data_IF_787987779374
#
_entry.id   IF_787987779374
#
_cell.length_a   1.000
_cell.length_b   1.000
_cell.length_c   1.000
_cell.angle_alpha   90.00
_cell.angle_beta   90.00
_cell.angle_gamma   90.00
#
_symmetry.space_group_name_H-M   'P 1'
#
loop_
_entity.id
_entity.type
_entity.pdbx_description
1 polymer ?
#
# COMPACT_ATOMS: atom_id res chain seq x y z
N UNK A 1 1.32 7.81 4.64
CA UNK A 1 2.20 6.39 5.54
C UNK A 1 3.30 6.87 6.67
N UNK A 2 4.24 7.56 6.51
CA UNK A 2 5.38 8.20 7.35
C UNK A 2 4.63 8.69 8.45
N UNK A 3 3.87 9.95 8.50
CA UNK A 3 3.61 10.38 9.46
C UNK A 3 3.10 9.57 10.42
N UNK A 4 1.75 8.69 10.31
CA UNK A 4 0.89 7.38 10.27
C UNK A 4 1.89 6.74 11.54
N UNK A 5 3.26 6.11 10.87
CA UNK A 5 3.97 5.66 11.06
C UNK A 5 5.25 5.81 12.29
N UNK A 6 5.49 7.23 12.13
CA UNK A 6 6.06 8.40 13.58
C UNK A 6 5.31 8.16 14.44
N UNK A 7 3.73 8.07 14.77
CA UNK A 7 2.69 8.28 15.92
C UNK A 7 2.66 6.66 16.33
N UNK A 8 3.26 5.71 15.66
CA UNK A 8 2.78 4.47 16.26
C UNK A 8 3.49 3.78 16.57
N UNK A 9 5.00 4.02 15.97
CA UNK A 9 6.24 3.03 16.28
C UNK A 9 7.65 3.96 16.65
N UNK A 10 7.96 3.90 17.96
CA UNK A 10 9.40 5.21 17.93
C UNK A 10 10.62 4.41 17.25
N UNK A 11 11.05 3.12 16.66
CA UNK A 11 11.93 2.42 16.64
C UNK A 11 11.75 2.59 15.14
N UNK A 12 11.99 2.96 14.20
CA UNK A 12 12.23 2.85 12.58
C UNK A 12 13.01 3.46 11.72
N UNK A 13 13.39 2.81 10.60
CA UNK A 13 14.26 4.06 9.70
C UNK A 13 13.40 3.43 8.45
N UNK A 14 13.24 4.41 7.54
CA UNK A 14 12.26 4.61 6.60
C UNK A 14 13.15 4.49 5.42
N UNK A 15 13.78 3.74 4.35
CA UNK A 15 14.32 4.29 3.35
C UNK A 15 13.26 4.72 1.87
N UNK A 16 13.15 6.23 1.58
CA UNK A 16 11.67 6.33 1.00
C UNK A 16 12.84 6.31 -0.90
N UNK A 17 12.23 5.54 -1.54
CA UNK A 17 12.50 5.66 -3.39
C UNK A 17 11.77 6.90 -3.63
N UNK A 18 12.00 7.58 -4.25
CA UNK A 18 10.92 8.82 -5.24
C UNK A 18 11.70 8.55 -6.55
N UNK A 19 10.45 8.25 -7.03
CA UNK A 19 10.56 7.67 -8.24
C UNK A 19 10.37 8.64 -9.54
N UNK A 20 10.51 10.16 -8.93
CA UNK A 20 10.72 11.08 -9.83
C UNK A 20 12.11 12.15 -9.23
N UNK A 21 12.08 13.01 -9.73
CA UNK A 21 13.18 14.28 -8.87
C UNK A 21 12.41 15.15 -8.62
N UNK A 22 10.88 15.51 -9.15
CA UNK A 22 10.16 16.58 -8.28
C UNK A 22 10.19 15.59 -6.85
N UNK A 23 9.58 14.17 -6.58
CA UNK A 23 9.44 13.83 -5.30
C UNK A 23 10.44 14.19 -4.60
N UNK A 24 11.98 13.86 -5.49
CA UNK A 24 13.09 13.33 -4.47
C UNK A 24 13.24 14.72 -3.80
N UNK A 25 13.14 16.09 -4.44
CA UNK A 25 13.60 17.19 -4.21
C UNK A 25 12.61 18.38 -2.69
N UNK A 26 11.45 17.46 -3.49
CA UNK A 26 10.01 17.63 -1.73
C UNK A 26 10.55 16.75 -0.33
N UNK A 27 10.99 15.79 -0.82
CA UNK A 27 11.06 14.84 0.63
C UNK A 27 12.22 14.89 0.97
N UNK A 28 13.46 15.28 0.36
CA UNK A 28 14.70 16.25 1.00
C UNK A 28 14.24 17.44 1.72
N UNK A 29 13.42 18.39 1.20
CA UNK A 29 13.33 19.62 1.96
C UNK A 29 12.30 19.58 3.14
N UNK A 30 11.55 17.98 3.51
CA UNK A 30 10.50 17.83 3.93
C UNK A 30 11.57 17.36 5.62
N UNK A 31 12.96 16.90 5.45
CA UNK A 31 13.62 16.75 6.70
C UNK A 31 13.23 15.85 7.54
N UNK A 32 12.48 14.97 6.70
CA UNK A 32 12.03 13.67 8.02
C UNK A 32 12.96 13.04 8.32
N UNK A 33 12.92 13.14 10.09
CA UNK A 33 14.11 12.69 10.66
C UNK A 33 14.48 11.36 11.19
N UNK A 34 13.49 10.72 10.58
CA UNK A 34 13.77 9.12 10.84
C UNK A 34 13.59 8.36 9.23
N UNK A 35 13.81 9.17 8.11
CA UNK A 35 13.93 8.19 7.07
C UNK A 35 15.27 9.05 5.55
N UNK A 36 15.91 8.03 5.42
CA UNK A 36 16.81 8.55 4.32
C UNK A 36 16.01 8.59 2.77
N UNK A 37 16.06 9.27 2.01
CA UNK A 37 15.79 9.89 0.31
C UNK A 37 16.66 9.12 -0.56
N UNK A 38 16.54 8.18 -1.40
CA UNK A 38 16.86 7.90 -2.84
C UNK A 38 16.51 7.82 -3.83
N UNK A 39 17.03 8.47 -4.70
CA UNK A 39 17.07 8.64 -5.92
C UNK A 39 16.74 7.92 -6.82
N UNK A 40 15.60 7.79 -8.29
CA UNK A 40 16.39 6.76 -8.94
C UNK A 40 17.78 6.62 -9.36
N UNK A 41 18.56 7.53 -10.00
CA UNK A 41 19.65 8.02 -10.18
C UNK A 41 20.75 7.24 -9.26
N UNK A 42 19.91 6.87 -8.04
CA UNK A 42 21.54 6.46 -7.15
C UNK A 42 21.14 4.47 -6.92
N UNK A 43 19.81 4.30 -7.44
CA UNK A 43 19.23 3.21 -7.19
C UNK A 43 19.34 2.43 -8.81
N UNK A 44 18.75 2.97 -9.47
CA UNK A 44 18.57 2.15 -11.00
C UNK A 44 19.96 1.28 -11.46
N UNK A 45 20.16 0.45 -11.48
CA UNK A 45 20.92 -0.19 -11.89
C UNK A 45 20.73 -0.15 -13.47
N UNK A 46 22.08 -0.53 -14.59
CA UNK A 46 22.13 -1.29 -15.70
C UNK A 46 20.62 -2.42 -16.11
N UNK A 47 20.02 -3.10 -15.39
CA UNK A 47 19.27 -4.47 -15.46
C UNK A 47 17.84 -2.96 -15.40
N UNK A 48 17.39 -2.73 -14.40
CA UNK A 48 16.31 -1.84 -14.41
C UNK A 48 16.20 -0.55 -15.12
N UNK A 49 16.86 -0.33 -15.79
CA UNK A 49 17.45 0.69 -16.85
C UNK A 49 17.00 0.23 -18.28
N UNK A 50 17.21 -0.87 -18.03
CA UNK A 50 17.26 -1.74 -19.40
C UNK A 50 15.49 -2.01 -19.77
N UNK A 51 15.04 -2.30 -18.66
CA UNK A 51 13.70 -2.61 -18.79
C UNK A 51 12.74 -1.51 -18.72
N UNK A 52 12.84 -0.39 -18.55
CA UNK A 52 12.31 0.99 -17.80
C UNK A 52 11.04 1.07 -19.23
N UNK A 53 12.07 1.26 -20.30
CA UNK A 53 10.34 1.96 -21.14
C UNK A 53 9.99 0.80 -22.17
N UNK A 54 10.42 -0.75 -21.41
CA UNK A 54 8.94 -1.40 -21.69
C UNK A 54 7.77 -1.42 -20.78
N UNK A 55 7.42 -0.54 -19.37
CA UNK A 55 6.97 -0.94 -18.66
C UNK A 55 6.44 0.57 -18.22
N UNK A 56 5.04 0.61 -17.86
CA UNK A 56 4.42 1.61 -17.40
C UNK A 56 5.18 2.26 -16.31
N UNK A 57 4.60 3.17 -15.70
CA UNK A 57 4.84 3.65 -14.60
C UNK A 57 4.65 2.72 -13.42
N UNK A 58 3.40 2.47 -13.56
CA UNK A 58 2.92 1.69 -12.32
C UNK A 58 3.71 0.36 -12.19
N UNK A 59 3.83 -0.28 -13.47
CA UNK A 59 4.56 -1.63 -13.94
C UNK A 59 5.76 -1.35 -13.28
N UNK A 60 6.72 -0.64 -13.84
CA UNK A 60 8.04 -0.05 -13.38
C UNK A 60 8.12 -0.43 -11.62
N UNK A 61 7.11 0.52 -10.86
CA UNK A 61 6.90 0.78 -9.32
C UNK A 61 7.26 -1.10 -9.04
N UNK A 62 6.23 -1.36 -9.44
CA UNK A 62 5.78 -3.21 -9.16
C UNK A 62 7.01 -3.93 -9.40
N UNK A 63 7.86 -3.66 -10.66
CA UNK A 63 9.13 -4.36 -11.19
C UNK A 63 10.39 -3.77 -10.03
N UNK A 64 9.95 -3.13 -9.74
CA UNK A 64 11.20 -2.53 -8.37
C UNK A 64 11.42 -2.81 -7.31
N UNK A 65 9.74 -3.04 -6.93
CA UNK A 65 9.21 -3.50 -5.47
C UNK A 65 11.59 -4.62 -4.61
N UNK A 66 10.96 -5.95 -5.30
CA UNK A 66 12.25 -6.30 -4.81
C UNK A 66 13.65 -5.95 -4.88
N UNK A 67 13.83 -5.34 -5.92
CA UNK A 67 14.89 -4.61 -6.14
C UNK A 67 15.81 -3.66 -5.03
N UNK A 68 14.06 -2.88 -4.48
CA UNK A 68 14.47 -1.50 -3.39
C UNK A 68 14.71 -2.07 -2.43
N UNK A 69 14.34 -3.16 -1.85
CA UNK A 69 14.73 -4.23 -0.90
C UNK A 69 15.93 -4.56 -0.63
N UNK A 70 16.25 -5.41 -1.63
CA UNK A 70 17.59 -5.80 -2.06
C UNK A 70 18.24 -4.64 -1.47
N UNK A 71 18.06 -3.74 -2.32
CA UNK A 71 19.39 -2.60 -2.44
C UNK A 71 19.29 -1.73 -0.82
N UNK A 72 18.63 -1.95 -0.52
CA UNK A 72 18.82 -1.81 1.43
C UNK A 72 19.28 -2.33 1.95
N UNK A 73 19.17 -3.72 2.05
CA UNK A 73 19.75 -4.84 2.53
C UNK A 73 21.65 -4.56 2.12
N UNK A 74 21.61 -4.61 0.69
CA UNK A 74 23.01 -4.64 0.17
C UNK A 74 23.71 -3.37 0.44
N UNK A 75 23.37 -2.44 0.73
CA UNK A 75 23.63 -0.94 0.52
C UNK A 75 23.78 -0.26 1.95
N UNK A 76 22.76 -0.90 3.28
CA UNK A 76 23.19 -0.79 4.13
C UNK A 76 23.29 -1.43 5.36
N UNK A 77 23.58 -2.58 5.13
CA UNK A 77 24.02 -3.79 5.78
C UNK A 77 23.32 -4.17 6.98
N UNK A 78 21.81 -3.99 6.27
CA UNK A 78 21.02 -4.43 7.72
C UNK A 78 20.47 -5.73 7.56
N UNK A 79 20.15 -5.97 9.19
CA UNK A 79 20.02 -7.46 9.33
C UNK A 79 17.94 -7.85 9.10
N UNK A 80 17.82 -7.00 8.56
CA UNK A 80 16.14 -7.64 8.07
C UNK A 80 15.59 -5.93 7.18
N UNK A 81 14.64 -6.00 6.05
CA UNK A 81 14.60 -4.91 5.00
C UNK A 81 12.42 -5.54 5.71
N UNK A 82 12.16 -4.02 5.67
CA UNK A 82 10.22 -4.60 5.36
C UNK A 82 9.57 -3.21 4.04
N UNK A 83 9.13 -4.16 3.10
CA UNK A 83 8.72 -3.35 2.45
C UNK A 83 7.12 -2.88 2.67
N UNK A 84 6.80 -1.52 2.29
CA UNK A 84 5.71 -0.91 2.84
C UNK A 84 5.01 -0.17 1.56
N UNK A 85 3.64 -0.50 1.30
CA UNK A 85 3.15 0.60 0.34
C UNK A 85 2.68 1.95 1.11
N UNK A 86 3.01 2.56 -0.07
CA UNK A 86 3.30 4.14 0.45
C UNK A 86 1.50 4.48 0.85
N UNK A 87 0.63 4.22 0.13
CA UNK A 87 -1.12 4.40 1.10
C UNK A 87 -1.27 3.28 2.04
N UNK A 88 -0.20 2.94 2.99
CA UNK A 88 -0.41 2.25 4.19
C UNK A 88 -0.84 3.55 4.98
N UNK A 89 -1.86 3.17 6.22
CA UNK A 89 -1.75 4.15 7.51
C UNK A 89 -1.74 3.25 8.49
N UNK A 90 -0.84 3.69 10.20
CA UNK A 90 -0.53 2.78 11.12
C UNK A 90 -1.17 3.19 12.04
N UNK A 91 -1.88 2.52 12.85
CA UNK A 91 -2.62 2.65 14.21
C UNK A 91 -2.30 2.44 15.17
N UNK A 92 -1.10 0.75 15.13
CA UNK A 92 -0.01 0.50 16.34
C UNK A 92 0.96 0.28 16.00
N UNK A 93 1.93 -0.34 16.47
CA UNK A 93 3.54 -0.31 16.33
C UNK A 93 3.45 -1.68 15.31
N UNK A 94 3.92 -1.44 14.26
CA UNK A 94 4.36 -2.93 13.32
C UNK A 94 5.08 -4.07 13.80
N UNK A 95 5.70 -4.23 15.14
CA UNK A 95 6.43 -4.13 15.82
C UNK A 95 6.17 -6.02 15.98
N UNK A 96 4.62 -5.74 16.22
CA UNK A 96 3.70 -6.88 16.68
C UNK A 96 3.75 -7.92 15.76
N UNK A 97 4.02 -7.41 14.29
CA UNK A 97 3.61 -8.26 13.24
C UNK A 97 5.28 -9.08 12.77
N UNK A 98 6.14 -8.45 13.06
CA UNK A 98 7.02 -8.80 12.82
C UNK A 98 7.93 -9.42 14.18
N UNK A 99 7.17 -9.53 15.45
CA UNK A 99 7.38 -10.55 16.35
C UNK A 99 6.68 -11.90 15.91
N UNK A 100 5.64 -11.79 15.31
CA UNK A 100 5.08 -13.25 15.19
C UNK A 100 5.61 -13.74 14.23
N UNK A 101 6.67 -12.77 12.92
CA UNK A 101 7.55 -13.63 12.30
C UNK A 101 8.46 -14.64 13.20
N UNK A 102 8.94 -14.63 14.25
CA UNK A 102 9.93 -15.05 14.96
C UNK A 102 11.22 -15.24 14.02
N UNK A 103 11.49 -16.89 13.81
CA UNK A 103 12.96 -16.62 13.50
C UNK A 103 12.71 -17.15 11.66
N UNK A 104 12.10 -16.91 11.65
CA UNK A 104 11.54 -17.16 9.75
C UNK A 104 12.16 -16.15 9.03
N UNK A 105 12.67 -16.04 8.16
CA UNK A 105 13.65 -15.27 6.70
C UNK A 105 12.48 -14.37 6.00
N UNK A 106 11.54 -14.61 5.89
CA UNK A 106 10.33 -14.25 5.26
C UNK A 106 9.05 -14.08 5.54
N UNK A 107 8.59 -12.94 5.61
CA UNK A 107 7.28 -12.61 6.03
C UNK A 107 5.84 -12.21 5.22
N UNK A 108 5.22 -13.26 4.74
CA UNK A 108 4.32 -12.59 3.65
C UNK A 108 3.01 -12.48 4.15
N UNK A 109 2.02 -11.49 3.76
CA UNK A 109 1.16 -10.96 4.56
C UNK A 109 -0.32 -11.31 2.97
N UNK A 110 -0.73 -12.20 3.60
CA UNK A 110 -2.52 -12.52 2.73
C UNK A 110 -3.02 -11.38 2.49
N UNK A 111 -3.49 -11.20 0.90
CA UNK A 111 -4.92 -11.02 0.53
C UNK A 111 -6.20 -10.94 1.34
N UNK A 112 -6.70 -12.14 2.02
CA UNK A 112 -7.47 -12.77 2.43
C UNK A 112 -8.78 -12.07 2.13
N UNK A 113 -9.16 -12.18 -0.15
CA UNK A 113 -10.32 -11.69 0.08
C UNK A 113 -11.36 -12.73 0.48
N UNK A 114 -12.51 -12.18 0.75
CA UNK A 114 -13.78 -12.74 1.09
C UNK A 114 -14.14 -13.57 -0.05
N UNK A 115 -14.76 -14.53 0.20
CA UNK A 115 -15.16 -15.61 -0.88
C UNK A 115 -16.23 -15.03 -2.02
N UNK A 116 -17.30 -14.06 -1.88
CA UNK A 116 -17.68 -13.07 -3.40
C UNK A 116 -16.94 -12.35 -4.08
N UNK A 117 -15.60 -12.14 -3.72
CA UNK A 117 -14.69 -11.25 -4.46
C UNK A 117 -13.43 -11.85 -4.42
N UNK A 118 -13.23 -12.74 -4.28
CA UNK A 118 -12.13 -13.78 -4.37
C UNK A 118 -11.61 -13.11 -5.69
N UNK A 119 -10.16 -13.17 -5.75
CA UNK A 119 -8.96 -12.97 -6.97
C UNK A 119 -7.92 -13.81 -6.99
N UNK A 120 -7.79 -14.80 -6.15
CA UNK A 120 -6.99 -15.22 -5.80
C UNK A 120 -6.09 -16.09 -7.22
N UNK A 121 -6.79 -16.94 -8.13
CA UNK A 121 -6.80 -17.22 -8.77
C UNK A 121 -5.99 -16.09 -10.17
N UNK A 122 -6.37 -14.98 -9.99
CA UNK A 122 -5.53 -13.87 -11.44
C UNK A 122 -4.79 -12.72 -10.46
N UNK A 123 -4.57 -12.44 -9.24
CA UNK A 123 -3.65 -11.58 -8.27
C UNK A 123 -2.81 -12.64 -7.62
N UNK A 124 -3.24 -13.33 -7.30
CA UNK A 124 -2.08 -14.01 -6.31
C UNK A 124 -2.94 -14.33 -4.38
N UNK A 125 -2.21 -14.91 -3.75
CA UNK A 125 -3.00 -15.17 -2.61
C UNK A 125 -2.22 -14.16 -1.50
N UNK A 126 -0.79 -13.34 -2.17
CA UNK A 126 -0.49 -12.62 -0.97
C UNK A 126 -0.24 -11.52 -1.82
N UNK A 127 -0.14 -10.68 -0.93
CA UNK A 127 -0.37 -9.23 -1.36
C UNK A 127 1.04 -8.77 -0.65
N UNK A 128 2.07 -8.06 -1.22
CA UNK A 128 2.85 -6.89 -1.48
C UNK A 128 3.42 -5.89 -0.51
N UNK A 129 1.93 -5.33 -0.18
CA UNK A 129 1.82 -4.50 0.78
C UNK A 129 2.57 -4.24 1.88
N UNK A 130 2.95 -5.19 2.90
CA UNK A 130 3.73 -5.37 3.93
C UNK A 130 4.40 -6.88 3.34
N UNK A 131 6.03 -6.52 3.39
CA UNK A 131 6.77 -7.96 3.17
C UNK A 131 7.99 -7.52 3.95
N UNK A 132 8.66 -8.57 5.01
CA UNK A 132 9.73 -8.94 5.71
C UNK A 132 10.89 -9.72 4.72
N UNK A 133 12.15 -9.44 4.37
CA UNK A 133 12.86 -10.00 4.15
C UNK A 133 14.19 -10.02 5.44
N UNK A 134 15.24 -10.94 5.94
CA UNK A 134 15.83 -10.88 6.73
C UNK A 134 16.94 -11.59 5.84
N UNK A 135 18.25 -10.55 6.31
CA UNK A 135 19.37 -10.74 5.35
C UNK A 135 19.96 -12.07 6.05
N UNK A 136 19.56 -13.14 5.43
CA UNK A 136 20.24 -14.77 5.41
C UNK A 136 20.45 -15.40 4.21
N UNK A 137 20.30 -16.42 4.51
CA UNK A 137 20.44 -17.24 3.17
C UNK A 137 19.13 -17.49 2.73
N UNK A 138 17.98 -17.77 3.17
CA UNK A 138 17.11 -18.02 2.74
C UNK A 138 16.26 -16.79 2.05
N UNK A 139 16.11 -15.81 2.82
CA UNK A 139 15.44 -14.47 2.91
C UNK A 139 16.08 -14.10 1.21
N UNK A 140 17.97 -14.25 1.19
CA UNK A 140 18.12 -13.55 0.46
C UNK A 140 17.96 -14.17 -0.90
N UNK A 141 18.64 -15.77 -0.71
CA UNK A 141 17.87 -16.75 -2.10
C UNK A 141 17.17 -16.37 -2.57
N UNK A 142 15.42 -16.24 -1.72
CA UNK A 142 14.06 -16.00 -2.26
C UNK A 142 14.27 -14.24 -3.00
N UNK A 143 15.08 -13.68 -2.30
CA UNK A 143 14.63 -11.90 -2.66
C UNK A 143 15.56 -11.77 -4.18
N UNK A 144 16.63 -12.70 -4.24
CA UNK A 144 17.68 -12.23 -5.43
C UNK A 144 16.68 -12.83 -6.78
N UNK A 145 16.18 -14.01 -6.42
CA UNK A 145 14.96 -14.79 -7.39
C UNK A 145 13.96 -14.54 -7.96
N UNK A 146 13.21 -13.76 -7.20
CA UNK A 146 12.32 -12.35 -6.91
C UNK A 146 12.49 -11.37 -7.64
N UNK A 147 13.50 -10.72 -7.61
CA UNK A 147 14.70 -9.85 -8.15
C UNK A 147 14.20 -9.75 -9.90
N UNK A 148 14.94 -10.70 -9.40
CA UNK A 148 15.22 -11.64 -11.19
C UNK A 148 14.02 -11.87 -12.25
N UNK A 149 12.73 -12.41 -11.71
CA UNK A 149 11.27 -12.64 -12.11
C UNK A 149 10.76 -10.89 -12.14
N UNK A 150 10.73 -10.40 -11.56
CA UNK A 150 9.82 -9.19 -11.61
C UNK A 150 10.74 -8.46 -13.11
N UNK A 151 12.35 -8.20 -13.15
CA UNK A 151 13.11 -7.54 -14.16
C UNK A 151 12.85 -8.78 -15.40
N UNK A 152 12.39 -9.71 -15.18
CA UNK A 152 11.91 -10.91 -16.66
C UNK A 152 10.37 -10.23 -17.15
N UNK A 153 9.42 -10.42 -15.87
CA UNK A 153 8.19 -10.37 -16.59
C UNK A 153 7.55 -9.54 -15.36
N UNK A 154 6.98 -8.26 -15.31
CA UNK A 154 6.28 -7.94 -14.27
C UNK A 154 4.92 -6.54 -14.97
N UNK A 155 4.23 -7.10 -15.52
CA UNK A 155 3.31 -6.20 -15.88
C UNK A 155 1.69 -6.07 -15.59
N UNK A 156 0.85 -5.13 -15.33
CA UNK A 156 -0.57 -5.23 -15.28
C UNK A 156 -1.54 -6.09 -15.84
N UNK A 157 -1.30 -7.58 -16.11
CA UNK A 157 -2.14 -8.41 -16.48
C UNK A 157 -2.05 -9.70 -16.12
N UNK A 158 -2.86 -10.74 -16.45
CA UNK A 158 -2.40 -11.87 -15.99
C UNK A 158 -2.88 -12.48 -17.22
N UNK A 159 -0.94 -13.55 -17.36
CA UNK A 159 -0.58 -14.05 -18.18
C UNK A 159 0.11 -15.53 -17.70
N UNK A 160 0.14 -16.45 -18.17
CA UNK A 160 0.74 -17.48 -17.88
C UNK A 160 1.34 -17.78 -16.51
N UNK A 161 0.08 -17.71 -15.45
CA UNK A 161 0.33 -18.26 -14.37
C UNK A 161 1.00 -16.90 -13.41
N UNK A 162 1.50 -15.27 -14.05
CA UNK A 162 1.99 -14.45 -13.31
C UNK A 162 1.32 -12.82 -13.64
N UNK A 163 1.07 -12.22 -12.44
CA UNK A 163 0.65 -11.20 -12.24
C UNK A 163 1.12 -9.94 -11.66
N UNK A 164 1.49 -9.07 -12.08
CA UNK A 164 2.46 -8.45 -11.08
C UNK A 164 3.67 -8.67 -11.00
N UNK A 165 4.36 -8.19 -9.59
CA UNK A 165 5.20 -8.73 -8.63
C UNK A 165 4.86 -9.83 -7.54
N UNK A 166 2.84 -10.08 -7.42
CA UNK A 166 2.60 -10.55 -6.56
C UNK A 166 2.45 -11.87 -6.26
N UNK A 167 1.82 -11.93 -7.70
CA UNK A 167 1.72 -13.54 -8.17
C UNK A 167 2.67 -14.62 -8.01
N UNK A 168 4.19 -13.66 -7.94
CA UNK A 168 5.38 -14.71 -7.76
C UNK A 168 5.26 -15.40 -6.59
N UNK A 169 4.60 -15.02 -5.44
CA UNK A 169 4.87 -15.64 -4.05
C UNK A 169 4.28 -16.41 -3.77
N UNK A 170 2.82 -16.96 -4.49
CA UNK A 170 2.03 -18.08 -4.14
C UNK A 170 2.34 -19.59 -4.09
N UNK A 171 3.30 -19.91 -4.47
CA UNK A 171 4.24 -20.98 -4.50
C UNK A 171 5.24 -21.15 -3.08
N UNK A 172 5.32 -19.95 -2.68
CA UNK A 172 7.15 -19.87 -1.37
C UNK A 172 6.74 -20.33 -0.56
N UNK A 173 5.51 -21.02 0.43
CA UNK A 173 5.44 -21.40 1.25
C UNK A 173 5.91 -22.99 1.30
N UNK A 174 6.17 -23.26 0.26
CA UNK A 174 6.62 -24.76 -0.46
C UNK A 174 7.82 -24.53 -1.03
N UNK A 175 8.25 -23.44 -1.84
CA UNK A 175 9.34 -23.54 -2.59
C UNK A 175 10.43 -23.31 -1.40
N UNK A 176 10.84 -22.08 -0.21
CA UNK A 176 11.50 -21.86 0.31
C UNK A 176 11.34 -21.84 1.77
N UNK A 177 12.43 -21.98 1.99
CA UNK A 177 12.37 -22.56 3.84
C UNK A 177 12.43 -21.11 5.04
N UNK A 178 11.95 -21.05 6.00
CA UNK A 178 11.69 -19.86 6.51
C UNK A 178 10.80 -19.02 6.26
N UNK A 179 9.33 -19.34 5.79
CA UNK A 179 8.52 -18.74 5.18
C UNK A 179 7.69 -18.29 6.31
N UNK A 180 7.39 -17.45 6.79
CA UNK A 180 5.83 -17.28 7.65
C UNK A 180 5.02 -16.46 7.20
N UNK A 181 3.72 -17.20 7.18
CA UNK A 181 2.48 -16.27 6.86
C UNK A 181 1.73 -15.49 7.63
N UNK A 182 1.71 -14.24 7.72
CA UNK A 182 0.86 -13.41 8.55
C UNK A 182 -0.47 -13.75 9.33
N UNK A 183 -0.47 -14.20 10.40
CA UNK A 183 -2.16 -14.43 10.75
C UNK A 183 -2.82 -13.16 11.94
N UNK A 184 -1.89 -12.41 12.08
CA UNK A 184 -2.35 -11.54 12.70
C UNK A 184 -3.33 -10.34 12.01
N UNK A 185 -4.88 -10.47 12.20
CA UNK A 185 -6.16 -10.19 11.63
C UNK A 185 -5.50 -8.31 11.50
N UNK A 186 -5.04 -7.72 12.32
CA UNK A 186 -4.77 -6.39 12.49
C UNK A 186 -3.65 -5.97 11.25
N UNK A 187 -2.96 -7.07 10.87
CA UNK A 187 -1.91 -6.44 9.64
C UNK A 187 -2.37 -7.15 8.17
N UNK A 188 -2.92 -6.21 7.10
CA UNK A 188 -3.10 -6.32 5.92
C UNK A 188 -4.56 -6.40 5.67
N UNK A 189 -5.13 -5.54 6.91
CA UNK A 189 -6.89 -4.37 6.44
C UNK A 189 -6.56 -3.62 5.08
N UNK A 190 -7.63 -3.76 4.25
CA UNK A 190 -7.45 -3.07 3.19
C UNK A 190 -8.91 -3.01 3.01
N UNK A 191 -9.00 -2.42 1.63
CA UNK A 191 -10.79 -2.12 0.75
C UNK A 191 -11.09 -3.22 0.41
N UNK A 192 -9.86 -4.42 -0.14
CA UNK A 192 -10.99 -5.73 -0.65
C UNK A 192 -11.42 -6.53 0.68
N UNK A 193 -10.77 -6.26 1.47
CA UNK A 193 -10.96 -7.60 2.79
C UNK A 193 -11.85 -7.18 3.95
N UNK A 194 -11.89 -5.62 3.86
CA UNK A 194 -12.62 -5.29 5.50
C UNK A 194 -14.03 -5.24 5.41
N UNK A 195 -14.78 -5.44 4.22
CA UNK A 195 -16.19 -5.84 4.58
C UNK A 195 -16.82 -7.41 5.12
N UNK A 196 -15.54 -8.28 5.65
CA UNK A 196 -15.94 -9.42 6.23
C UNK A 196 -15.89 -8.97 8.04
N UNK A 197 -15.48 -7.89 8.44
CA UNK A 197 -14.49 -7.70 9.50
C UNK A 197 -16.18 -6.48 9.99
N UNK A 198 -16.57 -6.86 11.45
CA UNK A 198 -17.66 -5.62 12.01
C UNK A 198 -16.86 -4.31 12.72
N UNK A 199 -16.59 -3.66 12.15
CA UNK A 199 -16.07 -2.49 12.82
C UNK A 199 -16.46 -1.87 13.82
N UNK A 200 -16.37 -1.99 15.14
CA UNK A 200 -16.65 -2.07 16.26
C UNK A 200 -16.40 -0.63 16.76
N UNK A 201 -15.33 0.09 17.34
CA UNK A 201 -14.61 1.20 17.85
C UNK A 201 -13.55 1.74 17.51
N UNK A 202 -13.53 3.22 17.32
CA UNK A 202 -12.27 3.64 17.82
C UNK A 202 -11.75 5.05 18.36
N UNK A 203 -10.80 4.74 19.02
CA UNK A 203 -9.94 5.33 20.28
C UNK A 203 -9.23 6.09 19.75
N UNK A 204 -8.65 7.05 19.57
CA UNK A 204 -7.47 8.01 19.32
C UNK A 204 -7.03 6.85 17.95
N UNK A 205 -5.34 6.32 17.91
CA UNK A 205 -5.26 5.47 16.80
C UNK A 205 -5.68 4.04 17.06
N UNK A 206 -6.05 3.71 18.67
CA UNK A 206 -7.05 2.32 18.52
C UNK A 206 -8.17 2.18 17.77
N UNK A 207 -8.22 0.87 16.80
CA UNK A 207 -9.16 0.87 15.92
C UNK A 207 -9.30 -1.01 16.26
N UNK A 208 -10.68 -0.98 16.90
CA UNK A 208 -10.97 -2.42 16.95
C UNK A 208 -12.09 -2.51 15.85
N UNK A 209 -11.89 -3.98 15.61
CA UNK A 209 -12.79 -4.68 14.63
C UNK A 209 -13.10 -6.33 15.44
N UNK A 210 -13.81 -6.58 14.87
CA UNK A 210 -14.63 -8.09 15.46
C UNK A 210 -14.78 -9.05 13.79
N UNK A 211 -13.72 -10.43 14.20
CA UNK A 211 -14.04 -11.13 13.01
C UNK A 211 -15.06 -12.11 13.54
N UNK A 212 -16.32 -12.46 12.27
CA UNK A 212 -17.15 -13.48 12.78
C UNK A 212 -17.04 -15.36 12.35
N UNK A 213 -15.93 -14.76 11.91
CA UNK A 213 -15.66 -16.36 11.30
C UNK A 213 -14.67 -17.03 13.11
N UNK A 214 -14.21 -16.53 13.21
CA UNK A 214 -12.46 -16.59 14.43
C UNK A 214 -13.72 -16.40 15.64
N UNK A 215 -14.74 -15.62 15.74
CA UNK A 215 -15.10 -15.11 16.90
C UNK A 215 -14.76 -14.33 17.96
N UNK A 216 -13.86 -13.45 17.65
CA UNK A 216 -12.60 -12.85 18.07
C UNK A 216 -12.99 -11.65 17.57
N UNK A 217 -12.22 -10.68 18.66
CA UNK A 217 -11.94 -8.71 18.95
C UNK A 217 -10.53 -9.21 18.28
N UNK A 218 -10.28 -8.07 17.17
CA UNK A 218 -8.85 -7.60 17.05
C UNK A 218 -8.75 -6.04 16.74
N UNK A 219 -7.32 -5.53 17.17
CA UNK A 219 -7.22 -4.37 17.03
C UNK A 219 -6.42 -4.02 15.16
N UNK A 220 -6.66 -2.97 14.56
CA UNK A 220 -6.12 -2.62 13.24
C UNK A 220 -4.30 -2.47 13.63
N UNK A 221 -3.20 -2.87 13.25
CA UNK A 221 -1.88 -2.70 13.18
C UNK A 221 -1.99 -1.41 11.69
N UNK A 222 -2.46 -1.80 10.70
CA UNK A 222 -2.49 -0.51 9.66
C UNK A 222 -3.67 -1.10 9.22
N UNK A 223 -4.28 -0.20 8.35
CA UNK A 223 -5.38 -0.22 6.66
C UNK A 223 -4.35 0.37 5.71
N UNK A 224 -4.60 -0.54 4.18
CA UNK A 224 -4.28 -0.41 3.25
C UNK A 224 -4.72 0.48 2.13
N UNK A 225 -5.09 2.00 2.26
CA UNK A 225 -6.17 2.85 1.58
C UNK A 225 -6.03 2.44 -0.27
N UNK A 226 -6.19 1.60 -0.72
CA UNK A 226 -5.87 1.40 -1.92
C UNK A 226 -6.70 1.79 -3.10
N UNK A 227 -6.57 2.31 -3.88
CA UNK A 227 -7.28 3.47 -4.97
C UNK A 227 -8.22 4.65 -4.54
N UNK A 228 -7.50 5.26 -3.14
CA UNK A 228 -8.25 6.81 -3.24
C UNK A 228 -7.63 7.47 -3.96
N UNK A 229 -8.50 8.25 -4.44
CA UNK A 229 -7.96 9.30 -5.67
C UNK A 229 -9.29 10.70 -5.28
N UNK A 230 -8.01 11.79 -5.27
CA UNK A 230 -8.81 13.02 -5.26
C UNK A 230 -9.34 13.82 -7.07
N UNK A 231 -9.91 14.35 -7.01
CA UNK A 231 -10.79 15.07 -7.98
C UNK A 231 -11.16 16.36 -8.23
N UNK A 232 -11.24 17.28 -9.30
CA UNK A 232 -12.05 18.82 -9.18
C UNK A 232 -13.48 18.49 -8.39
N UNK A 233 -13.06 19.91 -8.22
CA UNK A 233 -14.72 20.31 -7.58
C UNK A 233 -14.49 19.05 -5.57
N UNK A 234 -13.65 19.00 -4.66
CA UNK A 234 -13.47 18.44 -3.75
C UNK A 234 -14.18 17.16 -3.62
N UNK A 235 -14.02 16.38 -5.22
CA UNK A 235 -14.70 15.16 -5.04
C UNK A 235 -13.44 13.88 -4.40
N UNK A 236 -13.54 13.17 -3.24
CA UNK A 236 -12.96 11.79 -3.49
C UNK A 236 -13.37 10.82 -3.43
N UNK A 237 -12.89 9.67 -4.40
CA UNK A 237 -13.58 8.22 -5.02
C UNK A 237 -12.53 7.19 -4.03
N UNK A 238 -13.18 6.56 -3.07
CA UNK A 238 -12.91 5.79 -2.60
C UNK A 238 -12.81 4.11 -2.92
N UNK A 239 -12.79 4.04 -4.17
CA UNK A 239 -12.81 3.05 -4.76
C UNK A 239 -14.07 1.92 -5.40
N UNK A 240 -13.68 0.94 -5.91
CA UNK A 240 -14.85 0.49 -6.10
C UNK A 240 -15.46 -1.06 -4.90
N UNK A 241 -14.76 -1.27 -3.64
CA UNK A 241 -15.40 -2.23 -2.69
C UNK A 241 -15.89 -1.52 -2.23
N UNK A 242 -16.96 -2.13 -0.87
CA UNK A 242 -17.85 -2.04 -0.04
C UNK A 242 -17.33 -1.38 1.23
N UNK A 243 -16.63 -0.39 1.50
CA UNK A 243 -16.44 0.24 3.24
C UNK A 243 -18.14 0.18 3.98
N UNK A 244 -18.07 -0.24 4.99
CA UNK A 244 -18.90 0.20 5.63
C UNK A 244 -19.10 1.97 5.88
N UNK A 245 -20.69 2.09 6.41
CA UNK A 245 -20.04 3.86 6.87
C UNK A 245 -18.97 4.15 7.92
N UNK A 246 -19.01 2.89 8.95
CA UNK A 246 -18.71 3.29 9.93
C UNK A 246 -17.37 3.01 9.81
N UNK A 247 -16.73 2.32 8.75
CA UNK A 247 -15.87 2.02 8.39
C UNK A 247 -15.11 3.50 7.53
N UNK A 248 -16.03 4.06 6.76
CA UNK A 248 -16.37 5.31 6.30
C UNK A 248 -15.75 6.19 6.73
N UNK A 249 -16.23 6.62 7.72
CA UNK A 249 -16.98 7.65 8.77
C UNK A 249 -15.11 7.57 9.45
N UNK A 250 -14.56 6.37 10.44
CA UNK A 250 -13.71 6.34 11.24
C UNK A 250 -11.94 6.32 10.78
N UNK A 251 -11.94 5.48 9.71
CA UNK A 251 -10.97 5.40 8.39
C UNK A 251 -10.74 6.25 7.55
N UNK A 252 -11.34 6.09 6.94
CA UNK A 252 -11.51 7.00 5.37
C UNK A 252 -11.22 8.93 5.88
N UNK A 253 -12.68 9.36 6.41
CA UNK A 253 -12.38 10.74 6.61
C UNK A 253 -10.77 11.17 7.30
N UNK A 254 -10.96 10.57 8.33
CA UNK A 254 -9.47 10.93 8.86
C UNK A 254 -8.21 10.83 7.98
N UNK A 255 -7.96 10.03 7.35
CA UNK A 255 -6.65 9.89 5.95
C UNK A 255 -7.06 11.00 5.12
N UNK A 256 -8.48 10.89 4.60
CA UNK A 256 -8.63 12.62 3.89
C UNK A 256 -8.05 13.66 4.54
N UNK A 257 -8.58 13.81 5.64
CA UNK A 257 -7.76 15.03 6.12
C UNK A 257 -6.57 15.05 6.61
N UNK A 258 -5.72 13.95 6.84
CA UNK A 258 -4.19 13.73 7.20
C UNK A 258 -3.57 13.59 5.41
N UNK A 259 -4.27 13.35 4.78
CA UNK A 259 -3.64 13.85 3.49
C UNK A 259 -3.79 14.86 2.82
N UNK A 260 -4.74 15.92 2.86
CA UNK A 260 -5.10 17.32 2.71
C UNK A 260 -4.05 17.93 3.70
N UNK A 261 -3.33 17.70 4.65
CA UNK A 261 -2.80 18.61 5.65
C UNK A 261 -1.26 18.02 5.23
N UNK A 262 -0.71 17.34 4.68
CA UNK A 262 0.26 16.60 3.43
C UNK A 262 0.43 17.50 2.72
N UNK A 263 -0.63 17.83 2.07
CA UNK A 263 -0.72 18.70 0.50
C UNK A 263 -0.10 20.21 0.97
N UNK A 264 -0.52 20.79 1.98
CA UNK A 264 -0.70 21.99 2.89
C UNK A 264 0.54 21.97 3.17
N UNK A 265 1.37 20.83 3.49
CA UNK A 265 2.74 20.87 3.83
C UNK A 265 3.71 20.94 3.30
N UNK A 266 3.51 20.06 2.08
CA UNK A 266 4.13 20.22 0.90
C UNK A 266 4.36 21.59 0.07
N UNK A 267 2.62 22.26 -0.04
CA UNK A 267 3.27 23.97 -0.80
C UNK A 267 3.74 24.76 0.15
N UNK A 268 3.84 24.59 1.13
CA UNK A 268 4.91 25.59 1.71
C UNK A 268 6.20 25.21 1.50
N UNK A 269 6.74 24.28 0.88
CA UNK A 269 8.14 23.54 0.36
C UNK A 269 8.09 24.39 -1.14
N UNK A 270 6.64 23.79 -1.80
CA UNK A 270 6.73 24.31 -3.53
C UNK A 270 4.86 24.20 -4.17
N UNK A 271 5.53 25.66 -3.51
CA UNK A 271 4.15 26.71 -4.04
C UNK A 271 3.87 26.37 -4.93
N UNK A 272 3.81 25.68 -6.41
CA UNK A 272 3.41 25.19 -7.20
C UNK A 272 3.11 23.85 -7.53
N UNK A 273 3.09 22.89 -6.38
CA UNK A 273 2.78 21.91 -6.04
C UNK A 273 1.13 21.61 -6.39
N UNK A 274 0.90 21.21 -7.02
CA UNK A 274 -0.70 21.13 -7.47
C UNK A 274 -0.25 19.29 -8.16
N UNK A 275 -1.13 18.78 -7.27
CA UNK A 275 -1.76 17.65 -7.57
C UNK A 275 -2.87 17.57 -8.66
N UNK A 276 -2.27 17.18 -9.73
CA UNK A 276 -2.85 17.04 -10.98
C UNK A 276 -4.11 16.40 -11.29
N UNK A 277 -4.93 17.23 -10.33
CA UNK A 277 -6.97 16.66 -10.23
C UNK A 277 -7.39 16.73 -11.39
N UNK A 278 -7.87 15.38 -11.75
CA UNK A 278 -8.47 15.19 -12.92
C UNK A 278 -10.16 16.02 -12.97
N UNK A 279 -10.61 16.21 -14.30
CA UNK A 279 -12.14 15.83 -13.83
C UNK A 279 -12.45 14.87 -13.86
N UNK A 280 -13.50 14.59 -12.57
CA UNK A 280 -14.02 12.87 -12.14
C UNK A 280 -15.16 12.68 -13.93
N UNK A 281 -15.42 12.70 -14.47
CA UNK A 281 -15.98 12.87 -15.77
C UNK A 281 -15.00 12.19 -16.66
N UNK A 282 -13.61 12.80 -16.70
CA UNK A 282 -12.26 12.40 -17.58
C UNK A 282 -11.46 11.11 -17.15
N UNK A 283 -12.21 10.31 -16.17
CA UNK A 283 -11.15 9.34 -16.05
C UNK A 283 -10.83 7.88 -16.67
N UNK A 284 -10.64 7.88 -17.17
CA UNK A 284 -9.60 6.82 -18.57
C UNK A 284 -10.66 5.86 -19.16
N UNK A 285 -10.85 6.50 -20.54
CA UNK A 285 -11.36 6.30 -21.28
C UNK A 285 -11.48 4.88 -22.12
N UNK A 286 -10.55 3.30 -21.89
CA UNK A 286 -10.42 2.36 -22.66
C UNK A 286 -12.23 2.00 -22.70
N UNK A 287 -13.17 2.64 -23.59
CA UNK A 287 -14.22 1.70 -24.06
C UNK A 287 -15.16 2.30 -23.41
N UNK A 288 -16.10 2.45 -24.41
CA UNK A 288 -17.86 2.87 -23.90
C UNK A 288 -18.13 2.04 -22.25
N UNK A 289 -17.90 0.65 -21.79
CA UNK A 289 -18.46 0.31 -21.20
C UNK A 289 -17.66 1.17 -19.75
N UNK A 290 -16.52 1.31 -19.82
CA UNK A 290 -15.97 1.90 -18.57
C UNK A 290 -16.51 3.29 -18.33
N UNK A 291 -16.84 4.02 -19.42
CA UNK A 291 -17.21 5.01 -19.69
C UNK A 291 -18.87 5.19 -18.60
N UNK A 292 -19.57 3.97 -19.00
CA UNK A 292 -21.35 4.16 -18.43
C UNK A 292 -20.86 3.54 -16.73
N UNK A 293 -19.89 2.85 -16.73
CA UNK A 293 -19.51 2.29 -15.20
C UNK A 293 -19.09 3.12 -14.90
N UNK A 294 -18.14 4.39 -15.04
CA UNK A 294 -18.04 5.48 -14.46
C UNK A 294 -19.02 6.82 -14.21
N UNK A 295 -19.91 6.72 -15.27
CA UNK A 295 -21.21 7.45 -14.97
C UNK A 295 -21.92 7.12 -14.19
N UNK A 296 -22.34 5.70 -13.93
CA UNK A 296 -23.17 4.99 -12.81
C UNK A 296 -22.63 5.47 -11.50
N UNK A 297 -21.58 5.28 -11.36
CA UNK A 297 -20.83 5.54 -9.77
C UNK A 297 -20.96 6.69 -9.68
N UNK A 298 -21.03 8.18 -10.52
CA UNK A 298 -21.43 8.90 -10.31
C UNK A 298 -22.97 9.47 -10.15
N UNK A 299 -23.55 9.09 -10.61
CA UNK A 299 -24.75 8.67 -10.43
C UNK A 299 -25.45 8.30 -9.16
N UNK A 300 -25.27 7.60 -8.90
CA UNK A 300 -25.56 6.84 -7.65
C UNK A 300 -24.43 7.40 -6.42
N UNK A 301 -23.60 8.00 -6.42
CA UNK A 301 -22.46 8.67 -5.93
C UNK A 301 -21.86 7.27 -5.00
N UNK A 302 -21.60 6.04 -5.39
CA UNK A 302 -21.14 4.57 -5.47
C UNK A 302 -19.22 5.15 -4.59
N UNK A 303 -19.28 5.43 -3.65
CA UNK A 303 -18.14 5.43 -2.77
C UNK A 303 -17.60 7.04 -2.69
N UNK A 304 -18.39 7.77 -3.78
CA UNK A 304 -17.85 9.17 -3.72
C UNK A 304 -18.44 10.19 -3.40
N UNK A 305 -17.50 10.98 -2.62
CA UNK A 305 -17.75 11.91 -1.40
C UNK A 305 -17.29 13.47 -1.84
N UNK A 306 -18.13 14.21 -1.53
CA UNK A 306 -17.60 15.81 -1.36
C UNK A 306 -16.55 15.40 -0.06
N UNK A 307 -15.59 16.10 -0.67
CA UNK A 307 -14.44 16.08 1.31
C UNK A 307 -14.76 16.81 2.30
N UNK A 308 -15.34 17.99 2.41
CA UNK A 308 -15.77 18.97 2.61
C UNK A 308 -17.11 18.26 3.53
N UNK A 309 -18.01 17.39 3.34
CA UNK A 309 -18.65 16.69 3.92
C UNK A 309 -18.48 15.49 4.62
N UNK A 310 -17.46 14.96 3.85
CA UNK A 310 -16.97 13.87 4.49
C UNK A 310 -16.16 13.81 6.12
N UNK A 311 -15.94 15.00 5.74
CA UNK A 311 -15.23 15.63 6.92
C UNK A 311 -15.49 15.96 8.28
N UNK A 312 -16.86 16.78 8.08
CA UNK A 312 -17.62 17.80 8.65
C UNK A 312 -18.50 17.25 9.49
N UNK A 313 -18.71 15.56 8.80
CA UNK A 313 -19.64 14.33 10.09
C UNK A 313 -18.70 14.05 10.92
N UNK A 314 -17.65 14.10 10.89
CA UNK A 314 -16.89 13.69 12.08
C UNK A 314 -15.93 14.35 12.45
N UNK A 315 -16.19 16.08 12.54
CA UNK A 315 -15.88 17.23 13.53
C UNK A 315 -16.73 17.51 14.32
N UNK A 316 -17.84 16.60 14.68
CA UNK A 316 -18.99 17.48 15.09
C UNK A 316 -18.91 15.90 16.54
N UNK A 317 -17.73 15.37 16.70
CA UNK A 317 -17.74 14.37 18.08
C UNK A 317 -16.84 14.72 18.77
#
# INVERSE_FOLDING_TARGET
>A
MYRSLEKSCDDFHLYIFAFDDKSCEILNKLKLQKATIISLKDFEDEKLLAIKPSRTKAEYCWTCTSSTILYVIEKYDVPSCTYLDADLYFYQDPKVLLDEMGDNSILLTEHRYPPKFNRTSSSGIYCVQFLTFVNDKNGMEALRWWRDACIDWCYNRYEDGKFGDQKYLDDWTTRYKGVHVLQHLGGGLASWNVEQYKFMERKGNRVLFFDKASNSKFEAVFYHFHHVRFFKNDIVDLGWRHPTMPVVNNLYAPYVVELQKNEEAVKQIDKDFNILLKDFTLINNDGLKNKIKYLLKVVFRYNVFNTKNLIAKNSGK
#
